data_IF_140285721991
#
_entry.id   IF_140285721991
#
_cell.length_a   1.000
_cell.length_b   1.000
_cell.length_c   1.000
_cell.angle_alpha   90.00
_cell.angle_beta   90.00
_cell.angle_gamma   90.00
#
_symmetry.space_group_name_H-M   'P 1'
#
loop_
_entity.id
_entity.type
_entity.pdbx_description
1 polymer ?
#
# COMPACT_ATOMS: atom_id res chain seq x y z
N UNK A 1 3.61 -5.93 -32.87
CA UNK A 1 3.11 -4.99 -31.80
C UNK A 1 4.37 -4.08 -31.32
N UNK A 2 4.34 -2.55 -31.89
CA UNK A 2 5.24 -1.62 -30.99
C UNK A 2 5.20 -1.29 -29.81
N UNK A 3 6.66 -0.81 -29.19
CA UNK A 3 6.73 -0.89 -28.12
C UNK A 3 5.68 0.39 -27.27
N UNK A 4 4.97 1.02 -28.29
CA UNK A 4 4.64 2.21 -28.03
C UNK A 4 2.55 1.79 -28.05
N UNK A 5 2.55 1.00 -28.84
CA UNK A 5 0.88 0.37 -29.06
C UNK A 5 0.89 -0.90 -27.63
N UNK A 6 1.99 -1.81 -27.66
CA UNK A 6 1.96 -2.07 -25.64
C UNK A 6 1.56 -0.82 -24.72
N UNK A 7 2.12 -0.05 -24.98
CA UNK A 7 1.73 1.01 -23.53
C UNK A 7 0.20 1.53 -23.98
N UNK A 8 -0.09 1.70 -24.46
CA UNK A 8 -1.33 2.39 -25.43
C UNK A 8 -2.40 1.53 -24.56
N UNK A 9 -2.07 0.28 -24.95
CA UNK A 9 -3.27 -1.06 -24.73
C UNK A 9 -3.13 -1.16 -23.06
N UNK A 10 -2.02 -1.38 -22.54
CA UNK A 10 -1.75 -1.28 -20.73
C UNK A 10 -2.61 0.01 -20.05
N UNK A 11 -2.68 0.66 -20.60
CA UNK A 11 -3.02 2.10 -20.29
C UNK A 11 -4.84 1.97 -20.39
N UNK A 12 -5.03 1.44 -21.39
CA UNK A 12 -6.84 1.10 -21.54
C UNK A 12 -7.48 0.30 -20.24
N UNK A 13 -6.70 -1.20 -20.55
CA UNK A 13 -7.41 -1.83 -19.29
C UNK A 13 -7.36 -0.88 -17.92
N UNK A 14 -6.17 -0.41 -17.68
CA UNK A 14 -6.38 0.15 -16.41
C UNK A 14 -7.19 1.61 -16.08
N UNK A 15 -7.60 1.86 -17.19
CA UNK A 15 -8.68 2.96 -17.24
C UNK A 15 -9.78 2.32 -17.09
N UNK A 16 -10.41 1.43 -17.72
CA UNK A 16 -11.29 0.33 -17.80
C UNK A 16 -11.58 0.01 -16.66
N UNK A 17 -10.48 -0.28 -15.51
CA UNK A 17 -10.84 -1.31 -14.35
C UNK A 17 -11.07 -0.07 -13.27
N UNK A 18 -10.41 1.10 -13.27
CA UNK A 18 -10.80 2.50 -12.15
C UNK A 18 -11.82 3.04 -12.39
N UNK A 19 -12.12 2.92 -13.73
CA UNK A 19 -13.74 3.78 -14.05
C UNK A 19 -14.63 2.66 -13.86
N UNK A 20 -14.82 1.68 -13.69
CA UNK A 20 -16.07 0.84 -13.69
C UNK A 20 -15.84 0.01 -12.05
N UNK A 21 -14.47 0.02 -11.67
CA UNK A 21 -14.42 -0.21 -9.56
C UNK A 21 -15.47 0.22 -9.12
N UNK A 22 -15.77 -1.08 -8.78
CA UNK A 22 -17.12 -0.81 -7.69
C UNK A 22 -17.03 -2.07 -6.09
N UNK A 23 -16.81 -1.62 -4.81
CA UNK A 23 -16.78 -2.19 -3.70
C UNK A 23 -17.99 -2.03 -2.97
N UNK A 24 -18.48 -3.31 -2.58
CA UNK A 24 -19.64 -3.18 -1.43
C UNK A 24 -19.38 -3.98 -0.21
N UNK A 25 -18.90 -3.24 0.93
CA UNK A 25 -19.20 -3.62 2.33
C UNK A 25 -19.77 -4.91 2.55
N UNK A 26 -21.24 -5.12 2.11
CA UNK A 26 -22.47 -5.54 2.84
C UNK A 26 -23.18 -6.63 1.91
N UNK A 27 -22.71 -6.22 0.27
CA UNK A 27 -22.75 -7.76 0.11
C UNK A 27 -22.12 -8.58 0.06
N UNK A 28 -20.22 -8.53 -0.16
CA UNK A 28 -18.93 -9.59 -0.69
C UNK A 28 -17.46 -8.71 -0.11
N UNK A 29 -18.30 -8.76 1.04
CA UNK A 29 -16.89 -8.00 1.77
C UNK A 29 -15.60 -8.84 1.34
N UNK A 30 -14.52 -8.03 0.74
CA UNK A 30 -12.77 -8.17 0.26
C UNK A 30 -13.45 -8.24 -1.40
N UNK A 31 -14.37 -8.34 -2.24
CA UNK A 31 -13.89 -8.53 -3.83
C UNK A 31 -14.20 -7.14 -4.04
N UNK A 32 -13.33 -6.40 -5.66
CA UNK A 32 -13.51 -5.39 -6.19
C UNK A 32 -14.16 -5.76 -7.51
N UNK A 33 -15.11 -5.35 -7.64
CA UNK A 33 -15.74 -6.14 -8.98
C UNK A 33 -15.69 -4.56 -10.42
N UNK A 34 -15.23 -5.18 -10.94
CA UNK A 34 -15.00 -4.17 -12.26
C UNK A 34 -14.81 -5.00 -13.71
N UNK A 35 -15.24 -4.03 -14.82
CA UNK A 35 -15.59 -3.87 -16.30
C UNK A 35 -14.55 -3.70 -16.73
N UNK A 36 -13.62 -5.05 -17.53
CA UNK A 36 -12.30 -4.50 -18.32
C UNK A 36 -12.36 -5.19 -20.20
N UNK A 37 -12.18 -3.89 -20.46
CA UNK A 37 -12.45 -4.46 -22.40
C UNK A 37 -13.85 -5.29 -22.44
N UNK A 38 -14.82 -4.90 -21.68
CA UNK A 38 -15.95 -5.56 -21.42
C UNK A 38 -16.57 -6.83 -20.66
N UNK A 39 -15.42 -7.54 -20.14
CA UNK A 39 -15.51 -8.39 -19.25
C UNK A 39 -15.69 -7.83 -17.78
N UNK A 40 -16.46 -8.14 -17.19
CA UNK A 40 -16.45 -8.46 -15.76
C UNK A 40 -15.24 -8.87 -14.55
N UNK A 41 -14.40 -8.42 -14.38
CA UNK A 41 -13.80 -9.27 -13.43
C UNK A 41 -13.84 -9.44 -11.83
N UNK A 42 -13.58 -10.24 -11.40
CA UNK A 42 -13.77 -9.96 -9.50
C UNK A 42 -11.91 -10.09 -9.41
N UNK A 43 -11.60 -8.91 -8.41
CA UNK A 43 -10.18 -8.66 -8.18
C UNK A 43 -10.30 -8.71 -6.68
N UNK A 44 -9.10 -9.33 -5.82
CA UNK A 44 -9.19 -10.01 -4.51
C UNK A 44 -8.16 -9.38 -4.05
N UNK A 45 -7.32 -9.42 -2.65
CA UNK A 45 -6.38 -9.19 -1.87
C UNK A 45 -5.26 -10.48 -2.51
N UNK A 46 -5.56 -11.90 -2.75
CA UNK A 46 -4.90 -12.80 -3.47
C UNK A 46 -4.28 -12.41 -4.70
N UNK A 47 -4.97 -11.27 -5.71
CA UNK A 47 -4.73 -11.52 -6.90
C UNK A 47 -3.51 -9.97 -6.60
N UNK A 48 -3.60 -9.03 -5.72
CA UNK A 48 -2.29 -8.26 -5.47
C UNK A 48 -1.43 -9.28 -5.30
N UNK A 49 -1.68 -10.02 -4.37
CA UNK A 49 -0.89 -11.14 -4.06
C UNK A 49 0.32 -11.66 -4.77
N UNK A 50 -0.40 -12.50 -6.10
CA UNK A 50 -0.09 -13.16 -7.11
C UNK A 50 0.68 -12.09 -8.34
N UNK A 51 0.40 -11.03 -8.02
CA UNK A 51 0.82 -9.54 -8.80
C UNK A 51 2.58 -9.42 -8.29
N UNK A 52 2.34 -9.07 -6.97
CA UNK A 52 3.78 -9.11 -6.24
C UNK A 52 4.59 -10.13 -5.87
N UNK A 53 3.74 -11.69 -6.31
CA UNK A 53 5.28 -12.74 -6.39
C UNK A 53 5.02 -13.27 -4.91
N UNK A 54 4.07 -12.90 -3.62
CA UNK A 54 4.50 -12.70 -2.54
C UNK A 54 3.22 -13.78 -2.15
N UNK A 55 3.63 -14.86 -0.77
CA UNK A 55 2.73 -16.01 -0.59
C UNK A 55 1.46 -15.11 -0.33
N UNK A 56 0.16 -15.53 -0.27
CA UNK A 56 -1.06 -14.94 0.13
C UNK A 56 -0.95 -15.21 1.94
N UNK A 57 -0.63 -14.44 2.58
CA UNK A 57 -0.78 -14.02 3.75
C UNK A 57 -1.84 -14.00 4.47
N UNK A 58 -3.11 -14.78 3.98
CA UNK A 58 -4.34 -14.75 4.68
C UNK A 58 -4.70 -14.65 5.85
N UNK A 59 -4.62 -13.96 6.65
CA UNK A 59 -5.21 -13.69 7.85
C UNK A 59 -3.80 -13.72 9.27
N UNK A 60 -2.39 -12.96 9.04
CA UNK A 60 -1.56 -12.94 10.05
C UNK A 60 -2.37 -11.15 10.33
N UNK A 61 -2.39 -11.41 11.53
CA UNK A 61 -2.66 -10.24 12.16
C UNK A 61 -1.56 -9.33 12.06
N UNK A 62 -1.05 -7.82 11.59
CA UNK A 62 -0.07 -7.06 12.04
C UNK A 62 -0.33 -6.82 13.32
N UNK A 63 0.20 -7.60 14.27
CA UNK A 63 -0.28 -7.74 15.75
C UNK A 63 -0.02 -6.21 16.70
N UNK A 64 1.43 -6.03 15.82
CA UNK A 64 2.55 -4.62 16.67
C UNK A 64 1.09 -3.80 17.63
N UNK A 65 1.42 -2.78 18.28
CA UNK A 65 0.32 -1.83 18.93
C UNK A 65 1.55 -0.71 18.61
N UNK A 66 1.31 0.56 19.03
CA UNK A 66 2.03 1.84 18.83
C UNK A 66 2.87 1.36 19.28
N UNK A 67 2.86 1.15 20.49
CA UNK A 67 4.22 0.89 21.95
C UNK A 67 5.36 0.13 20.89
N UNK A 68 5.14 -1.29 20.68
CA UNK A 68 5.79 -2.15 20.27
C UNK A 68 6.84 -1.41 18.88
N UNK A 69 5.75 -0.93 18.17
CA UNK A 69 6.51 0.07 16.80
C UNK A 69 7.31 0.83 17.46
N UNK A 70 6.70 1.48 18.01
CA UNK A 70 7.70 3.04 18.47
C UNK A 70 9.45 2.60 19.22
N UNK A 71 8.96 1.15 20.36
CA UNK A 71 10.09 0.60 20.84
C UNK A 71 11.02 0.21 19.39
N UNK A 72 10.30 -1.02 18.74
CA UNK A 72 11.57 -1.72 17.63
C UNK A 72 11.87 -0.23 17.06
N UNK A 73 11.47 0.83 16.35
CA UNK A 73 11.94 1.35 16.07
C UNK A 73 13.33 2.56 16.49
N UNK A 74 12.96 2.23 18.54
CA UNK A 74 13.94 2.89 18.99
C UNK A 74 15.25 2.09 19.10
N UNK A 75 15.08 1.31 19.01
CA UNK A 75 15.84 -0.02 18.78
C UNK A 75 16.97 -0.19 17.59
N UNK A 76 16.01 -0.26 16.69
CA UNK A 76 16.85 0.68 15.13
C UNK A 76 17.44 1.97 15.05
N UNK A 77 17.72 2.67 16.15
CA UNK A 77 18.16 3.74 16.26
C UNK A 77 17.58 4.92 15.86
N UNK A 78 15.79 5.19 15.97
CA UNK A 78 15.43 6.17 15.97
C UNK A 78 15.07 7.17 17.08
N UNK A 79 15.51 8.69 16.68
CA UNK A 79 15.58 9.63 17.82
C UNK A 79 14.60 10.51 18.11
N UNK A 80 13.45 9.89 17.10
CA UNK A 80 11.97 11.29 16.82
C UNK A 80 11.51 10.67 18.54
N UNK A 81 11.00 11.74 18.89
CA UNK A 81 10.26 11.30 20.33
C UNK A 81 8.76 11.95 20.27
N UNK A 82 8.02 12.29 19.07
CA UNK A 82 7.03 12.97 18.34
C UNK A 82 6.14 11.88 18.30
N UNK A 83 6.56 10.27 17.78
CA UNK A 83 5.94 9.41 17.21
C UNK A 83 4.28 8.81 17.83
N UNK A 84 4.19 8.89 19.30
CA UNK A 84 3.16 8.87 20.00
C UNK A 84 2.01 9.20 19.60
N UNK A 85 2.43 10.52 20.04
CA UNK A 85 1.00 11.75 19.26
C UNK A 85 0.95 11.94 17.85
N UNK A 86 2.12 11.43 16.80
CA UNK A 86 1.35 11.83 15.45
C UNK A 86 1.29 10.68 15.09
N UNK A 87 1.44 9.51 15.15
CA UNK A 87 1.52 7.84 14.68
C UNK A 87 2.25 7.77 13.54
N UNK A 88 3.35 8.36 13.54
CA UNK A 88 4.29 8.71 12.37
C UNK A 88 5.76 8.55 12.61
N UNK A 89 6.35 7.97 11.98
CA UNK A 89 7.99 8.17 11.90
C UNK A 89 8.85 8.46 10.74
N UNK A 90 9.42 9.71 11.62
CA UNK A 90 9.97 10.24 10.44
C UNK A 90 11.13 10.03 9.87
N UNK A 91 11.42 9.93 8.90
CA UNK A 91 12.87 9.37 8.15
C UNK A 91 13.51 10.32 8.34
N UNK A 92 13.23 11.25 8.96
CA UNK A 92 14.76 12.28 9.30
C UNK A 92 15.51 12.33 10.39
N UNK A 93 14.62 11.39 11.36
CA UNK A 93 15.35 10.52 12.80
C UNK A 93 16.03 9.72 12.83
N UNK A 94 15.54 8.52 11.40
CA UNK A 94 16.44 6.65 11.45
C UNK A 94 17.95 7.23 10.70
N UNK A 95 18.77 6.69 11.40
CA UNK A 95 19.75 6.06 10.65
C UNK A 95 19.77 6.30 9.15
N UNK A 96 20.34 6.46 8.49
CA UNK A 96 21.06 6.60 7.20
C UNK A 96 20.42 5.26 6.66
N UNK A 97 20.97 4.06 6.78
CA UNK A 97 20.31 2.96 6.35
C UNK A 97 18.68 2.37 6.57
N UNK A 98 18.38 2.58 7.50
CA UNK A 98 16.99 2.68 8.24
C UNK A 98 15.87 3.81 7.51
N UNK A 99 16.70 5.13 7.11
CA UNK A 99 16.07 6.37 6.15
C UNK A 99 16.17 5.76 4.20
N UNK A 100 17.07 5.00 4.60
CA UNK A 100 16.75 4.46 2.92
C UNK A 100 15.82 3.44 2.82
N UNK A 101 15.72 2.67 3.42
CA UNK A 101 14.29 1.92 3.72
C UNK A 101 13.10 2.67 3.71
N UNK A 102 13.06 3.34 4.55
CA UNK A 102 11.78 3.86 4.73
C UNK A 102 11.68 4.58 3.38
N UNK A 103 12.59 5.54 3.06
CA UNK A 103 12.11 6.07 1.79
C UNK A 103 11.58 5.33 0.70
N UNK A 104 12.72 4.21 0.26
CA UNK A 104 12.43 2.87 -0.95
C UNK A 104 10.15 2.81 -0.55
N UNK A 105 10.05 2.07 1.12
CA UNK A 105 8.39 2.26 0.98
C UNK A 105 7.79 3.45 0.86
N UNK A 106 7.59 4.37 0.79
CA UNK A 106 7.50 5.75 1.02
C UNK A 106 6.82 5.85 -0.52
N UNK A 107 8.37 5.97 -1.03
CA UNK A 107 8.09 5.99 -2.79
C UNK A 107 7.07 4.84 -3.55
N UNK A 108 7.64 3.79 -3.01
CA UNK A 108 6.95 2.85 -3.54
C UNK A 108 5.25 2.55 -3.47
N UNK A 109 4.85 2.58 -2.02
CA UNK A 109 3.55 2.18 -1.28
C UNK A 109 2.99 3.51 -0.83
N UNK A 110 3.53 4.08 -0.43
CA UNK A 110 2.51 5.27 0.08
C UNK A 110 1.42 5.73 -1.17
N UNK A 111 0.31 5.71 -0.43
CA UNK A 111 -0.76 6.07 -1.44
C UNK A 111 -1.29 7.45 -0.75
N UNK A 112 -0.52 8.44 -0.02
CA UNK A 112 -0.73 9.85 0.16
C UNK A 112 -0.11 10.76 -1.61
N UNK A 113 -1.32 11.57 -1.84
CA UNK A 113 -0.66 11.66 -2.48
C UNK A 113 0.37 13.29 -2.50
N UNK A 114 1.15 14.05 -1.12
CA UNK A 114 1.98 14.43 -0.81
C UNK A 114 3.49 13.77 -0.85
N UNK A 115 4.52 13.68 -1.10
CA UNK A 115 5.60 13.05 -0.54
C UNK A 115 5.73 13.75 0.94
N UNK A 116 5.28 12.61 2.03
CA UNK A 116 5.61 12.75 3.41
C UNK A 116 6.49 12.22 3.84
N UNK A 117 6.98 12.80 5.25
CA UNK A 117 8.96 12.68 5.43
C UNK A 117 9.08 11.37 6.41
N UNK A 118 7.60 10.92 6.34
CA UNK A 118 7.41 9.90 7.01
C UNK A 118 6.99 8.70 6.88
N UNK A 119 6.52 7.93 7.46
CA UNK A 119 5.91 6.69 7.41
C UNK A 119 4.50 6.45 8.46
N UNK A 120 3.45 6.62 7.88
CA UNK A 120 2.33 6.30 8.96
C UNK A 120 2.28 5.60 9.72
N UNK A 121 1.74 4.83 10.85
CA UNK A 121 1.63 4.14 11.38
C UNK A 121 1.79 2.31 10.51
N UNK A 122 0.58 2.46 9.69
CA UNK A 122 0.69 0.88 9.21
C UNK A 122 1.70 0.73 8.62
N UNK A 123 2.59 1.73 7.64
CA UNK A 123 3.82 1.22 7.12
C UNK A 123 5.08 1.39 7.85
N UNK A 124 4.80 2.16 8.90
CA UNK A 124 5.83 1.51 10.35
C UNK A 124 5.88 0.07 10.61
N UNK A 125 4.76 0.00 10.86
CA UNK A 125 4.73 -1.49 11.60
C UNK A 125 4.93 -2.58 10.10
N UNK A 126 4.00 -2.30 8.98
CA UNK A 126 5.13 -2.96 8.08
C UNK A 126 6.18 -3.17 7.52
N UNK A 127 6.99 -2.01 7.65
CA UNK A 127 8.43 -1.39 7.55
C UNK A 127 9.06 -2.46 8.87
N UNK A 128 8.74 -2.64 10.28
CA UNK A 128 9.32 -3.02 11.34
C UNK A 128 8.98 -4.78 11.37
N UNK A 129 7.79 -5.32 10.85
CA UNK A 129 7.82 -6.32 10.07
C UNK A 129 8.73 -7.08 9.38
N UNK A 130 8.90 -6.72 8.03
CA UNK A 130 10.09 -6.98 7.28
C UNK A 130 11.56 -6.77 7.98
N UNK A 131 11.68 -6.12 8.40
CA UNK A 131 12.82 -5.52 9.01
C UNK A 131 13.16 -7.09 10.04
N UNK A 132 12.63 -7.13 10.59
CA UNK A 132 12.18 -8.27 11.94
C UNK A 132 12.06 -9.89 11.30
N UNK A 133 11.74 -10.32 10.09
CA UNK A 133 11.46 -10.84 8.93
C UNK A 133 10.24 -11.54 9.56
N UNK A 134 9.61 -11.01 10.08
CA UNK A 134 8.40 -11.58 10.37
C UNK A 134 7.02 -10.57 8.86
N UNK A 135 6.33 -11.52 9.08
CA UNK A 135 4.72 -11.21 8.45
C UNK A 135 4.50 -9.97 8.26
N UNK A 136 4.22 -9.25 7.33
CA UNK A 136 3.63 -8.37 6.89
C UNK A 136 2.89 -8.45 5.30
N UNK A 137 1.33 -8.01 6.04
CA UNK A 137 0.39 -7.98 5.22
C UNK A 137 0.28 -7.20 3.85
N UNK A 138 1.03 -6.84 3.30
CA UNK A 138 1.49 -5.98 1.91
C UNK A 138 0.13 -6.32 1.41
N UNK A 139 -0.19 -7.12 0.40
CA UNK A 139 -0.90 -7.40 -0.59
C UNK A 139 -2.63 -6.75 0.35
N UNK A 140 -2.83 -7.23 1.62
CA UNK A 140 -4.03 -6.65 2.01
C UNK A 140 -4.21 -5.47 2.50
N UNK A 141 -3.17 -4.98 2.86
CA UNK A 141 -2.83 -3.01 2.63
C UNK A 141 -3.17 -2.55 1.57
N UNK A 142 -2.39 -3.27 0.64
CA UNK A 142 -2.49 -2.47 -0.88
C UNK A 142 -3.92 -2.61 -1.15
N UNK A 143 -4.60 -3.80 -1.08
CA UNK A 143 -6.14 -4.06 -1.41
C UNK A 143 -7.12 -3.15 -0.88
N UNK A 144 -7.33 -3.11 0.34
CA UNK A 144 -7.35 -1.88 1.43
C UNK A 144 -7.21 -0.51 0.76
N UNK A 145 -6.14 0.22 0.34
CA UNK A 145 -6.58 1.56 -0.33
C UNK A 145 -6.76 1.27 -1.74
N UNK A 146 -6.66 0.42 -1.93
CA UNK A 146 -7.61 0.01 -3.70
C UNK A 146 -9.01 0.39 -3.31
N UNK A 147 -9.35 -0.28 -2.61
CA UNK A 147 -10.84 0.08 -1.63
C UNK A 147 -11.04 1.53 -1.45
N UNK A 148 -10.09 1.77 -0.44
CA UNK A 148 -10.42 3.76 -0.30
C UNK A 148 -10.55 4.15 -2.01
N UNK A 149 -9.35 3.83 -2.42
CA UNK A 149 -9.12 4.98 -3.41
C UNK A 149 -10.73 4.83 -4.44
N UNK A 150 -11.40 3.71 -4.60
CA UNK A 150 -12.63 3.37 -4.88
C UNK A 150 -13.67 4.32 -4.61
N UNK A 151 -13.59 4.25 -3.10
CA UNK A 151 -14.64 5.10 -2.18
C UNK A 151 -14.69 6.47 -2.27
N UNK A 152 -13.35 7.38 -2.67
CA UNK A 152 -12.81 8.28 -2.70
C UNK A 152 -13.50 9.27 -3.43
N UNK A 153 -13.92 10.58 -3.42
CA UNK A 153 -14.13 11.62 -4.32
C UNK A 153 -13.34 11.71 -5.12
N UNK A 154 -13.52 12.18 -6.14
CA UNK A 154 -12.86 12.90 -7.37
C UNK A 154 -11.51 13.63 -7.00
N UNK A 155 -11.89 14.37 -6.31
CA UNK A 155 -10.44 15.35 -5.53
C UNK A 155 -9.40 14.29 -4.56
N UNK A 156 -9.55 13.74 -3.73
CA UNK A 156 -9.37 12.66 -3.19
C UNK A 156 -8.52 11.23 -4.05
N UNK A 157 -9.54 10.88 -5.00
CA UNK A 157 -8.70 9.84 -5.72
C UNK A 157 -7.47 10.28 -6.22
N UNK A 158 -6.63 9.30 -5.84
CA UNK A 158 -5.08 9.06 -6.08
C UNK A 158 -4.68 7.96 -7.42
N UNK A 159 -4.11 9.03 -8.39
CA UNK A 159 -4.14 7.90 -9.74
C UNK A 159 -2.82 7.05 -9.44
N UNK A 160 -3.02 5.59 -9.39
CA UNK A 160 -1.81 4.43 -9.55
C UNK A 160 -1.08 4.46 -10.90
N UNK A 161 -0.60 5.86 -11.33
CA UNK A 161 0.76 5.96 -12.09
C UNK A 161 1.36 5.43 -11.74
N UNK A 162 2.08 4.50 -12.10
CA UNK A 162 3.20 3.95 -12.14
C UNK A 162 4.57 5.18 -12.44
N UNK A 163 5.36 5.65 -11.74
CA UNK A 163 5.97 6.39 -12.41
C UNK A 163 7.07 5.67 -13.09
N UNK A 164 7.02 5.83 -14.13
CA UNK A 164 8.14 4.99 -15.17
C UNK A 164 9.03 5.55 -15.25
#
# INVERSE_FOLDING_TARGET
MSRFDRFRFKLKYYKDFWNSATYDLNTQPGEIFATVMGERIVFTAEDVAKMLKMEPDVGSPMLLNLTDVYNGFNEMGYEGTDFLARREIKKSFLSKEWRFIAHVIIACLDHRKRGTDGLNFEWARTMLNLCKGDKANIPQMIFGYMIENIQASRKDKWLLYLRS
#
